data_IF_011685545628
#
_entry.id   IF_011685545628
#
_cell.length_a   1.000
_cell.length_b   1.000
_cell.length_c   1.000
_cell.angle_alpha   90.00
_cell.angle_beta   90.00
_cell.angle_gamma   90.00
#
_symmetry.space_group_name_H-M   'P 1'
#
loop_
_entity.id
_entity.type
_entity.pdbx_description
1 polymer ?
#
# COMPACT_ATOMS: atom_id res chain seq x y z
N UNK A 1 -8.71 8.91 -2.43
CA UNK A 1 -7.82 9.01 -3.59
C UNK A 1 -7.79 10.47 -4.34
N UNK A 2 -6.83 10.83 -4.99
CA UNK A 2 -7.54 12.18 -6.16
C UNK A 2 -7.74 11.71 -7.35
N UNK A 3 -7.85 10.65 -7.53
CA UNK A 3 -9.23 9.98 -8.48
C UNK A 3 -10.58 9.67 -8.04
N UNK A 4 -11.01 10.06 -6.69
CA UNK A 4 -12.43 9.42 -6.19
C UNK A 4 -12.32 8.30 -5.57
N UNK A 5 -10.76 7.31 -5.46
CA UNK A 5 -11.48 6.26 -4.84
C UNK A 5 -11.33 6.82 -3.48
N UNK A 6 -12.20 5.25 -2.84
CA UNK A 6 -11.54 5.16 -1.15
C UNK A 6 -11.07 4.04 -0.68
N UNK A 7 -10.42 4.30 0.04
CA UNK A 7 -9.95 3.35 1.33
C UNK A 7 -10.53 3.37 2.88
N UNK A 8 -10.94 2.54 2.86
CA UNK A 8 -11.72 2.35 4.32
C UNK A 8 -10.93 1.05 5.23
N UNK A 9 -10.12 1.31 6.29
CA UNK A 9 -9.27 0.75 7.45
C UNK A 9 -10.04 0.11 8.58
N UNK A 10 -10.80 -0.98 8.91
CA UNK A 10 -11.33 -1.58 9.67
C UNK A 10 -10.58 -2.26 10.52
N UNK A 11 -10.43 -2.01 11.87
CA UNK A 11 -9.88 -3.49 12.72
C UNK A 11 -10.86 -4.26 13.09
N UNK A 12 -12.40 -4.54 12.56
CA UNK A 12 -12.97 -5.62 12.46
C UNK A 12 -14.09 -5.18 11.48
N UNK A 13 -14.66 -6.04 10.68
CA UNK A 13 -15.83 -5.54 10.00
C UNK A 13 -16.89 -6.95 9.57
N UNK A 14 -17.38 -7.58 10.86
CA UNK A 14 -17.93 -8.19 10.76
C UNK A 14 -19.32 -8.37 10.05
N UNK A 15 -19.57 -6.82 9.53
CA UNK A 15 -21.10 -6.84 8.73
C UNK A 15 -20.78 -7.33 7.46
N UNK A 16 -19.89 -6.93 7.39
CA UNK A 16 -19.27 -7.71 5.86
C UNK A 16 -18.84 -9.09 5.73
N UNK A 17 -19.08 -9.85 7.01
CA UNK A 17 -19.07 -11.28 7.30
C UNK A 17 -17.34 -11.96 5.74
N UNK A 18 -16.74 -10.94 6.00
CA UNK A 18 -15.63 -11.66 5.84
C UNK A 18 -14.17 -11.71 6.61
N UNK A 19 -13.77 -12.66 6.88
CA UNK A 19 -12.11 -12.47 7.34
C UNK A 19 -11.36 -11.27 6.83
N UNK A 20 -10.29 -11.39 7.77
CA UNK A 20 -8.75 -10.44 7.72
C UNK A 20 -8.47 -10.68 6.01
N UNK A 21 -8.73 -9.27 5.26
CA UNK A 21 -8.07 -9.21 4.02
C UNK A 21 -8.47 -7.87 3.53
N UNK A 22 -8.23 -7.90 2.03
CA UNK A 22 -8.22 -6.69 1.10
C UNK A 22 -10.28 -7.21 -0.11
N UNK A 23 -10.92 -6.57 0.80
CA UNK A 23 -12.10 -5.70 -0.25
C UNK A 23 -11.34 -5.21 -1.30
N UNK A 24 -12.11 -5.52 -2.43
CA UNK A 24 -11.92 -4.40 -3.90
C UNK A 24 -13.72 -4.60 -4.45
N UNK A 25 -14.14 -3.06 -4.14
CA UNK A 25 -15.21 -3.12 -5.10
C UNK A 25 -15.10 -2.01 -6.16
N UNK A 26 -15.60 -2.39 -7.40
CA UNK A 26 -15.66 -1.69 -8.27
C UNK A 26 -16.89 -2.14 -9.78
N UNK A 27 -17.21 -1.39 -10.65
CA UNK A 27 -18.19 -1.15 -11.45
C UNK A 27 -18.42 -2.82 -11.78
N UNK A 28 -17.21 -3.47 -12.22
CA UNK A 28 -17.49 -4.47 -12.72
C UNK A 28 -17.50 -5.79 -11.64
N UNK A 29 -17.42 -5.41 -10.51
CA UNK A 29 -17.65 -6.43 -9.38
C UNK A 29 -17.05 -6.19 -8.43
N UNK A 30 -16.76 -6.86 -7.28
CA UNK A 30 -16.05 -7.07 -6.31
C UNK A 30 -15.43 -8.35 -6.08
N UNK A 31 -14.06 -8.39 -5.37
CA UNK A 31 -13.40 -9.34 -5.48
C UNK A 31 -12.35 -9.09 -3.66
N UNK A 32 -12.38 -10.10 -3.43
CA UNK A 32 -11.95 -10.72 -2.09
C UNK A 32 -10.14 -10.89 -1.83
N UNK A 33 -9.15 -10.69 -1.40
CA UNK A 33 -8.11 -11.41 -1.49
C UNK A 33 -7.69 -11.14 0.05
N UNK A 34 -7.01 -12.61 0.59
CA UNK A 34 -6.02 -12.45 1.74
C UNK A 34 -4.79 -13.43 1.86
N UNK A 35 -4.47 -14.32 2.80
CA UNK A 35 -3.28 -15.33 2.69
C UNK A 35 -3.75 -16.21 2.22
N UNK A 36 -4.81 -16.51 1.92
CA UNK A 36 -5.30 -17.95 1.44
C UNK A 36 -6.40 -18.09 0.61
N UNK A 37 -6.83 -17.09 -0.20
CA UNK A 37 -8.08 -17.22 -1.28
C UNK A 37 -7.98 -15.88 -1.76
N UNK A 38 -8.19 -16.23 -3.09
CA UNK A 38 -8.27 -14.55 -4.20
C UNK A 38 -9.96 -15.14 -4.83
N UNK A 39 -10.73 -14.67 -4.26
CA UNK A 39 -12.48 -14.81 -5.14
C UNK A 39 -13.30 -13.81 -5.44
N UNK A 40 -14.20 -14.23 -6.05
CA UNK A 40 -15.00 -13.24 -6.63
C UNK A 40 -15.20 -12.22 -8.24
N UNK A 41 -16.05 -12.25 -8.97
CA UNK A 41 -16.59 -12.02 -9.93
C UNK A 41 -15.58 -11.38 -10.79
N UNK A 42 -14.41 -10.89 -10.19
CA UNK A 42 -13.41 -10.60 -11.96
C UNK A 42 -12.43 -11.65 -11.33
N UNK A 43 -12.25 -12.21 -10.43
CA UNK A 43 -11.23 -13.13 -10.10
C UNK A 43 -11.62 -14.03 -11.22
N UNK A 44 -12.88 -14.91 -11.09
CA UNK A 44 -13.79 -16.13 -11.76
C UNK A 44 -13.47 -15.28 -13.75
N UNK A 45 -13.79 -14.37 -13.98
CA UNK A 45 -13.68 -13.79 -14.96
C UNK A 45 -12.32 -14.06 -15.77
N UNK A 46 -11.36 -14.61 -15.24
CA UNK A 46 -9.84 -14.41 -15.64
C UNK A 46 -9.65 -16.20 -16.12
N UNK A 47 -10.71 -16.85 -16.14
CA UNK A 47 -10.67 -17.72 -16.91
C UNK A 47 -10.60 -17.83 -17.94
N UNK A 48 -11.58 -17.28 -18.78
CA UNK A 48 -12.28 -16.89 -20.02
C UNK A 48 -11.05 -15.97 -20.53
N UNK A 49 -11.29 -14.65 -19.68
CA UNK A 49 -10.55 -13.24 -20.00
C UNK A 49 -9.04 -13.24 -19.17
N UNK A 50 -7.72 -13.98 -19.18
CA UNK A 50 -6.56 -14.00 -18.62
C UNK A 50 -6.37 -12.48 -18.79
N UNK A 51 -5.13 -12.20 -17.87
CA UNK A 51 -4.79 -10.92 -17.72
C UNK A 51 -3.46 -10.97 -18.83
N UNK A 52 -3.44 -10.19 -19.41
CA UNK A 52 -2.06 -10.30 -20.60
C UNK A 52 -0.91 -10.18 -20.12
N UNK A 53 -0.34 -11.28 -20.53
CA UNK A 53 1.56 -11.46 -19.83
C UNK A 53 1.84 -10.08 -19.77
N UNK A 54 2.25 -8.79 -20.50
CA UNK A 54 2.92 -7.64 -20.93
C UNK A 54 2.40 -6.99 -19.21
N UNK A 55 0.95 -7.50 -19.04
CA UNK A 55 0.35 -6.86 -17.80
C UNK A 55 1.42 -6.99 -16.33
N UNK A 56 0.94 -8.60 -16.90
CA UNK A 56 2.15 -8.94 -14.90
C UNK A 56 3.71 -8.53 -15.34
N UNK A 57 4.85 -8.43 -16.47
CA UNK A 57 5.83 -8.21 -16.42
C UNK A 57 5.67 -6.56 -16.26
N UNK A 58 4.55 -5.66 -16.79
CA UNK A 58 4.79 -4.12 -16.14
C UNK A 58 4.61 -4.22 -14.65
N UNK A 59 3.59 -4.73 -14.01
CA UNK A 59 3.21 -4.93 -12.75
C UNK A 59 4.76 -5.40 -11.61
N UNK A 60 5.36 -6.68 -12.26
CA UNK A 60 6.38 -7.17 -11.99
C UNK A 60 8.12 -6.24 -12.52
N UNK A 61 7.78 -5.22 -12.84
CA UNK A 61 9.09 -4.36 -13.27
C UNK A 61 9.94 -5.40 -13.93
N UNK A 62 9.41 -5.93 -15.35
CA UNK A 62 10.00 -7.10 -15.97
C UNK A 62 11.10 -8.13 -15.15
N UNK A 63 10.69 -8.45 -13.91
CA UNK A 63 11.08 -9.43 -13.08
C UNK A 63 9.92 -10.70 -12.80
N UNK A 64 10.64 -11.82 -12.38
CA UNK A 64 9.74 -13.22 -12.11
C UNK A 64 9.04 -12.80 -10.67
N UNK A 65 7.93 -12.88 -10.61
CA UNK A 65 7.39 -13.15 -9.39
C UNK A 65 7.83 -14.00 -8.25
N UNK A 66 8.11 -13.94 -7.09
CA UNK A 66 8.74 -14.98 -6.38
C UNK A 66 9.14 -14.59 -5.28
N UNK A 67 10.15 -15.20 -4.27
CA UNK A 67 10.84 -14.67 -3.41
C UNK A 67 11.14 -13.46 -3.05
N UNK A 68 11.02 -12.39 -1.82
CA UNK A 68 11.11 -11.02 -2.26
C UNK A 68 12.73 -11.05 -1.46
N UNK A 69 13.44 -12.54 -0.88
CA UNK A 69 15.27 -11.93 -0.63
C UNK A 69 15.55 -12.46 -1.75
N UNK A 70 15.78 -13.14 -2.63
CA UNK A 70 15.91 -13.67 -3.79
C UNK A 70 16.11 -12.56 -4.74
N UNK A 71 14.82 -12.05 -5.34
CA UNK A 71 14.60 -10.84 -5.91
C UNK A 71 15.57 -9.80 -5.67
N UNK A 72 15.75 -9.47 -3.97
CA UNK A 72 16.33 -8.65 -3.31
C UNK A 72 18.18 -8.54 -3.59
N UNK A 73 18.68 -10.07 -4.03
CA UNK A 73 19.76 -10.08 -3.67
C UNK A 73 20.70 -10.00 -5.30
N UNK A 74 19.05 -10.77 -6.14
CA UNK A 74 19.26 -10.24 -7.50
C UNK A 74 19.64 -8.57 -7.79
N UNK A 75 18.83 -8.38 -7.61
CA UNK A 75 18.65 -6.57 -7.75
C UNK A 75 20.46 -5.88 -7.11
N UNK A 76 20.92 -6.46 -6.36
CA UNK A 76 22.29 -5.92 -5.90
C UNK A 76 23.14 -6.30 -6.85
N UNK A 77 23.00 -7.29 -7.65
CA UNK A 77 23.71 -8.21 -8.38
C UNK A 77 23.70 -6.99 -9.49
N UNK A 78 22.74 -6.63 -10.26
CA UNK A 78 22.49 -6.10 -11.40
C UNK A 78 22.03 -4.55 -11.05
N UNK A 79 22.13 -4.39 -10.05
CA UNK A 79 21.76 -2.90 -10.05
C UNK A 79 20.62 -2.20 -9.93
N UNK A 80 19.77 -2.96 -10.64
CA UNK A 80 17.95 -2.60 -10.84
C UNK A 80 17.46 -2.27 -9.49
N UNK A 81 16.13 -1.95 -9.84
CA UNK A 81 15.12 -1.75 -8.04
C UNK A 81 14.86 -2.82 -8.31
N UNK A 82 14.58 -3.22 -6.90
CA UNK A 82 13.23 -4.42 -6.33
C UNK A 82 11.69 -4.82 -7.19
N UNK A 83 11.00 -5.36 -7.12
CA UNK A 83 9.67 -5.51 -7.55
C UNK A 83 9.37 -4.42 -6.19
N UNK A 84 9.52 -4.76 -5.03
CA UNK A 84 8.99 -3.53 -4.23
C UNK A 84 10.00 -2.95 -3.84
N UNK A 85 10.06 -1.97 -4.25
CA UNK A 85 11.05 -0.99 -3.87
C UNK A 85 10.64 0.17 -2.53
N UNK A 86 11.68 0.75 -2.49
CA UNK A 86 11.91 1.53 -1.02
C UNK A 86 10.28 2.69 -0.99
N UNK A 87 10.20 3.66 -2.66
CA UNK A 87 9.55 4.76 -2.47
C UNK A 87 8.03 4.23 -2.91
N UNK A 88 7.99 3.26 -3.70
CA UNK A 88 6.43 2.71 -3.40
C UNK A 88 5.80 2.32 -1.71
N UNK A 89 6.67 1.21 -1.46
CA UNK A 89 6.79 1.00 0.03
C UNK A 89 6.81 2.16 1.07
N UNK A 90 7.38 3.51 0.89
CA UNK A 90 6.91 4.55 1.89
C UNK A 90 5.75 4.83 1.51
N UNK A 91 5.03 5.19 0.62
CA UNK A 91 4.01 5.55 0.22
C UNK A 91 2.62 5.02 0.82
N UNK A 92 2.40 3.51 0.42
CA UNK A 92 2.08 2.21 1.06
C UNK A 92 2.03 2.44 2.99
N UNK A 93 3.25 2.77 3.16
CA UNK A 93 3.14 3.10 4.84
C UNK A 93 2.84 4.63 5.60
N UNK A 94 3.16 5.32 4.69
CA UNK A 94 2.43 6.40 5.02
C UNK A 94 0.52 6.54 5.02
N UNK A 95 -0.06 5.58 4.56
CA UNK A 95 -1.74 5.51 4.90
C UNK A 95 -1.43 4.91 6.36
N UNK A 96 -0.73 4.01 6.72
CA UNK A 96 -0.85 3.20 7.73
C UNK A 96 -0.31 4.16 9.08
N UNK A 97 0.38 5.19 8.75
CA UNK A 97 0.64 6.33 9.76
C UNK A 97 -0.33 7.54 9.94
N UNK A 98 -0.48 7.89 8.60
CA UNK A 98 -1.46 8.74 8.93
C UNK A 98 -3.42 8.70 9.32
N UNK A 99 -2.94 6.72 9.16
CA UNK A 99 -4.38 6.48 10.24
C UNK A 99 -4.25 6.26 11.06
N UNK A 100 -2.58 5.92 12.16
CA UNK A 100 -2.54 6.07 13.28
C UNK A 100 -2.64 7.34 14.13
N UNK A 101 -2.51 8.27 12.94
CA UNK A 101 -2.36 9.93 13.53
C UNK A 101 -3.47 10.03 13.72
N UNK A 102 -4.73 9.78 12.82
CA UNK A 102 -5.63 10.59 12.66
C UNK A 102 -6.67 9.84 13.90
N UNK A 103 -6.67 8.56 14.00
CA UNK A 103 -7.10 7.57 15.30
C UNK A 103 -6.78 8.61 16.73
N UNK A 104 -5.26 8.90 16.90
CA UNK A 104 -4.74 9.06 18.13
C UNK A 104 -5.23 11.00 18.58
N UNK A 105 -5.73 11.40 17.18
CA UNK A 105 -6.05 13.07 17.52
C UNK A 105 -7.39 12.87 17.24
N UNK A 106 -8.11 11.90 17.17
CA UNK A 106 -9.97 11.61 16.63
C UNK A 106 -10.42 12.78 15.53
N UNK A 107 -9.42 12.75 14.29
CA UNK A 107 -10.04 13.92 13.80
C UNK A 107 -9.23 13.45 11.78
N UNK A 108 -10.12 13.90 11.36
CA UNK A 108 -9.83 14.29 9.92
C UNK A 108 -8.46 14.96 9.38
N UNK A 109 -7.32 14.40 8.60
CA UNK A 109 -6.10 15.00 8.23
C UNK A 109 -6.66 15.00 6.62
N UNK A 110 -6.06 15.84 6.64
CA UNK A 110 -5.59 16.81 5.08
C UNK A 110 -4.21 16.51 4.87
N UNK A 111 -3.75 15.51 3.65
CA UNK A 111 -2.42 14.83 3.61
C UNK A 111 -2.50 15.74 2.16
N UNK A 112 -0.72 16.01 1.93
CA UNK A 112 0.10 16.85 1.03
C UNK A 112 1.01 15.30 0.16
N UNK A 113 0.98 14.75 -0.95
CA UNK A 113 1.54 13.70 -0.93
C UNK A 113 2.76 14.43 -1.38
N UNK A 114 2.30 15.55 -2.22
CA UNK A 114 3.47 16.09 -2.97
C UNK A 114 4.64 16.74 -2.10
N UNK A 115 4.46 17.50 -0.73
CA UNK A 115 5.07 17.49 -0.01
C UNK A 115 5.50 17.03 1.37
N UNK A 116 4.61 15.63 1.56
CA UNK A 116 4.52 14.70 2.67
C UNK A 116 4.11 15.76 4.16
N UNK A 117 3.22 16.48 3.75
CA UNK A 117 2.87 16.85 5.20
C UNK A 117 1.38 17.02 5.32
N UNK A 118 0.82 17.23 6.73
CA UNK A 118 -0.29 17.27 6.85
C UNK A 118 -1.08 19.09 7.19
N UNK A 119 -1.63 19.38 6.03
CA UNK A 119 -2.15 20.56 5.64
C UNK A 119 -2.35 21.85 6.72
N UNK A 120 -1.48 22.23 7.09
CA UNK A 120 -2.05 23.87 7.67
C UNK A 120 -2.31 22.96 9.44
N UNK A 121 -1.79 21.68 9.43
CA UNK A 121 -1.91 21.05 11.08
C UNK A 121 -0.76 20.73 11.86
N UNK A 122 0.23 21.82 12.24
CA UNK A 122 1.82 21.80 13.08
C UNK A 122 1.58 20.75 13.82
N UNK A 123 0.72 20.52 14.74
CA UNK A 123 0.87 19.51 15.73
C UNK A 123 0.33 18.24 15.28
N UNK A 124 -0.22 17.70 14.24
CA UNK A 124 0.03 16.43 13.40
C UNK A 124 1.06 16.62 12.64
N UNK A 125 1.76 17.66 12.26
CA UNK A 125 3.41 17.28 11.35
C UNK A 125 4.23 17.02 12.46
N UNK A 126 3.81 16.85 14.55
CA UNK A 126 4.92 16.90 14.69
C UNK A 126 5.26 15.26 15.18
N UNK A 127 4.14 14.35 14.62
CA UNK A 127 3.93 13.44 14.63
C UNK A 127 4.83 12.45 13.51
N UNK A 128 5.02 12.94 12.00
CA UNK A 128 5.64 12.22 11.28
C UNK A 128 7.11 12.23 11.52
N UNK A 129 8.03 12.53 12.43
CA UNK A 129 9.12 12.32 12.95
C UNK A 129 9.18 11.95 13.96
N UNK A 130 9.86 10.88 14.85
CA UNK A 130 10.66 10.90 15.83
C UNK A 130 11.76 11.55 16.28
N UNK A 131 12.17 11.68 17.41
CA UNK A 131 13.37 12.17 18.39
C UNK A 131 14.42 11.01 17.41
N UNK A 132 15.30 11.63 16.61
CA UNK A 132 16.38 10.65 16.52
C UNK A 132 17.39 10.32 17.74
N UNK A 133 17.93 9.29 17.63
CA UNK A 133 18.68 9.08 18.71
C UNK A 133 20.04 9.86 18.37
N UNK A 134 20.26 10.31 19.42
CA UNK A 134 21.90 10.89 19.88
C UNK A 134 22.70 10.30 19.01
N UNK A 135 23.45 11.00 18.55
CA UNK A 135 24.68 10.35 17.87
C UNK A 135 24.54 9.18 16.73
N UNK A 136 23.00 9.48 16.27
CA UNK A 136 22.84 8.33 15.24
C UNK A 136 22.08 9.03 14.10
N UNK A 137 21.95 10.54 13.97
CA UNK A 137 21.15 11.70 13.42
C UNK A 137 21.06 11.27 11.67
N UNK A 138 20.65 11.04 11.19
CA UNK A 138 20.52 11.08 9.59
C UNK A 138 20.13 12.79 9.35
N UNK A 139 21.15 13.13 8.45
CA UNK A 139 20.45 14.11 7.07
C UNK A 139 20.16 13.62 6.37
N UNK A 140 18.64 14.29 6.00
CA UNK A 140 17.50 14.12 5.05
C UNK A 140 17.50 15.35 3.87
#
# INVERSE_FOLDING_TARGET
>A
FDDGRTLHIHDNAEERNFGNGLLFEGTEGTFFVDRGKLIGKPVDALKDNPLKEETLKTLYKGKEPGDHMRNFIECVADRSQPISDVHSHHRAMTTCHLANIAIRLDRTLAWDPATEQIVGDPAANSWLAREQRKGYEIQV
#
